data_IF_615269543694
#
_entry.id   IF_615269543694
#
_cell.length_a   1.000
_cell.length_b   1.000
_cell.length_c   1.000
_cell.angle_alpha   90.00
_cell.angle_beta   90.00
_cell.angle_gamma   90.00
#
_symmetry.space_group_name_H-M   'P 1'
#
loop_
_entity.id
_entity.type
_entity.pdbx_description
1 polymer ?
#
# COMPACT_ATOMS: atom_id res chain seq x y z
N UNK A 1 0.44 -11.89 15.44
CA UNK A 1 -0.40 -10.86 15.68
C UNK A 1 -0.53 -11.99 17.03
N UNK A 2 -0.51 -10.87 18.44
CA UNK A 2 -1.54 -11.90 19.45
C UNK A 2 -2.65 -12.15 19.42
N UNK A 3 -3.10 -13.25 20.02
CA UNK A 3 -4.78 -13.47 20.22
C UNK A 3 -5.77 -12.53 20.27
N UNK A 4 -5.13 -11.86 21.49
CA UNK A 4 -5.69 -10.99 22.44
C UNK A 4 -6.20 -9.94 20.81
N UNK A 5 -4.90 -9.16 20.44
CA UNK A 5 -5.12 -8.25 19.24
C UNK A 5 -6.53 -8.65 18.36
N UNK A 6 -6.38 -9.64 17.91
CA UNK A 6 -7.29 -10.35 16.79
C UNK A 6 -8.52 -10.21 17.15
N UNK A 7 -8.87 -10.77 17.92
CA UNK A 7 -10.09 -11.30 19.10
C UNK A 7 -10.61 -9.28 18.96
N UNK A 8 -10.20 -8.38 19.85
CA UNK A 8 -10.46 -7.22 20.15
C UNK A 8 -10.49 -6.23 18.57
N UNK A 9 -9.74 -6.62 17.41
CA UNK A 9 -10.13 -6.54 16.11
C UNK A 9 -11.41 -6.52 15.48
N UNK A 10 -11.50 -7.61 15.46
CA UNK A 10 -13.17 -8.18 15.47
C UNK A 10 -14.52 -7.70 16.04
N UNK A 11 -13.92 -7.59 17.42
CA UNK A 11 -15.06 -6.61 17.93
C UNK A 11 -15.45 -5.75 17.48
N UNK A 12 -14.20 -4.65 17.29
CA UNK A 12 -14.28 -3.28 16.66
C UNK A 12 -14.68 -3.02 15.07
N UNK A 13 -14.56 -4.28 14.26
CA UNK A 13 -15.15 -4.15 12.62
C UNK A 13 -16.48 -4.82 13.40
N UNK A 14 -17.22 -5.60 14.24
CA UNK A 14 -18.28 -5.91 14.51
C UNK A 14 -19.04 -4.70 15.13
N UNK A 15 -18.70 -3.59 16.04
CA UNK A 15 -18.93 -2.65 16.36
C UNK A 15 -19.45 -1.86 15.51
N UNK A 16 -18.34 -1.51 14.21
CA UNK A 16 -18.81 -0.28 13.42
C UNK A 16 -19.62 -0.88 12.59
N UNK A 17 -19.94 -2.25 12.35
CA UNK A 17 -20.93 -2.62 11.08
C UNK A 17 -22.26 -2.71 11.59
N UNK A 18 -22.46 -2.89 13.21
CA UNK A 18 -23.45 -2.77 13.92
C UNK A 18 -24.00 -0.99 13.95
N UNK A 19 -23.08 -0.41 13.98
CA UNK A 19 -23.39 1.14 14.38
C UNK A 19 -23.89 1.37 12.66
N UNK A 20 -22.75 1.02 11.60
CA UNK A 20 -23.44 1.54 10.23
C UNK A 20 -24.52 0.67 9.95
N UNK A 21 -25.17 -0.54 10.53
CA UNK A 21 -26.08 -1.12 10.03
C UNK A 21 -27.53 -0.04 10.63
N UNK A 22 -27.02 0.54 12.05
CA UNK A 22 -28.48 1.47 12.73
C UNK A 22 -28.63 2.81 11.64
N UNK A 23 -27.31 3.54 11.73
CA UNK A 23 -27.21 4.41 10.43
C UNK A 23 -27.55 4.58 10.13
N UNK A 24 -28.25 3.22 8.94
CA UNK A 24 -28.32 3.12 7.50
C UNK A 24 -30.09 2.88 7.63
N UNK A 25 -30.42 2.41 8.47
CA UNK A 25 -32.23 2.59 8.86
C UNK A 25 -32.56 3.77 8.76
N UNK A 26 -32.17 4.75 9.37
CA UNK A 26 -32.60 6.14 9.21
C UNK A 26 -32.42 7.09 7.76
N UNK A 27 -31.33 6.49 6.95
CA UNK A 27 -30.52 7.18 5.83
C UNK A 27 -31.67 7.27 4.41
N UNK A 28 -31.63 7.56 3.72
CA UNK A 28 -32.43 8.26 2.56
C UNK A 28 -31.33 6.43 1.77
N UNK A 29 -32.26 6.28 0.82
CA UNK A 29 -31.75 4.88 0.10
C UNK A 29 -30.73 4.81 -0.66
N UNK A 30 -30.27 6.26 -1.34
CA UNK A 30 -29.19 6.55 -1.79
C UNK A 30 -28.12 6.15 -1.13
N UNK A 31 -27.94 7.01 0.28
CA UNK A 31 -26.88 7.26 0.93
C UNK A 31 -27.10 6.00 1.51
N UNK A 32 -27.88 4.88 1.85
CA UNK A 32 -27.44 3.37 2.41
C UNK A 32 -26.96 2.48 1.56
N UNK A 33 -27.18 2.63 -0.04
CA UNK A 33 -26.45 2.02 -1.26
C UNK A 33 -25.20 2.61 -0.74
N UNK A 34 -24.42 3.76 -0.94
CA UNK A 34 -23.07 4.15 -0.63
C UNK A 34 -22.47 3.67 0.57
N UNK A 35 -23.35 3.20 1.19
CA UNK A 35 -22.85 3.05 2.95
C UNK A 35 -22.38 1.83 3.02
N UNK A 36 -23.02 0.79 1.94
CA UNK A 36 -23.19 -0.96 2.45
C UNK A 36 -22.00 -1.21 1.31
N UNK A 37 -21.96 -0.38 0.05
CA UNK A 37 -21.03 -0.42 -1.05
C UNK A 37 -19.79 0.05 -0.47
N UNK A 38 -19.44 0.59 0.07
CA UNK A 38 -18.07 1.64 0.74
C UNK A 38 -17.52 0.67 1.74
N UNK A 39 -18.59 0.08 2.39
CA UNK A 39 -18.46 -1.22 3.85
C UNK A 39 -17.76 -2.52 2.81
N UNK A 40 -18.80 -2.84 2.23
CA UNK A 40 -17.92 -4.33 1.96
C UNK A 40 -17.00 -4.04 0.90
N UNK A 41 -16.74 -2.78 0.11
CA UNK A 41 -15.21 -2.87 -0.38
C UNK A 41 -14.06 -2.25 0.24
N UNK A 42 -14.77 -2.02 1.57
CA UNK A 42 -13.90 -1.90 3.03
C UNK A 42 -12.97 -3.12 3.67
N UNK A 43 -14.12 -4.16 3.08
CA UNK A 43 -13.41 -5.41 3.67
C UNK A 43 -12.74 -6.01 2.90
N UNK A 44 -13.38 -5.81 1.77
CA UNK A 44 -12.65 -6.78 0.35
C UNK A 44 -10.69 -6.09 0.30
N UNK A 45 -11.10 -4.73 0.39
CA UNK A 45 -9.33 -3.65 0.51
C UNK A 45 -8.59 -4.54 1.45
N UNK A 46 -9.72 -4.59 3.09
CA UNK A 46 -8.55 -5.68 4.07
C UNK A 46 -8.30 -6.79 3.87
N UNK A 47 -9.18 -7.70 2.93
CA UNK A 47 -8.83 -8.99 2.94
C UNK A 47 -7.81 -9.06 1.93
N UNK A 48 -7.82 -8.38 0.50
CA UNK A 48 -6.36 -8.30 0.03
C UNK A 48 -5.33 -7.60 0.60
N UNK A 49 -5.48 -6.87 1.66
CA UNK A 49 -4.21 -6.30 2.74
C UNK A 49 -3.88 -7.36 3.58
N UNK A 50 -4.73 -8.66 4.24
CA UNK A 50 -4.29 -9.50 4.95
C UNK A 50 -3.30 -10.52 4.14
N UNK A 51 -3.91 -11.05 2.52
CA UNK A 51 -3.49 -11.67 1.19
C UNK A 51 -2.09 -11.31 1.38
N UNK A 52 -1.96 -10.50 1.57
CA UNK A 52 -0.61 -9.74 1.04
C UNK A 52 0.55 -10.03 2.07
N UNK A 53 0.12 -10.30 3.12
CA UNK A 53 0.55 -10.29 4.22
C UNK A 53 1.06 -12.42 4.41
N UNK A 54 2.18 -12.29 3.64
CA UNK A 54 3.29 -13.95 3.81
C UNK A 54 2.79 -14.22 5.28
N UNK A 55 1.94 -15.35 5.96
CA UNK A 55 2.17 -16.05 7.11
C UNK A 55 2.89 -17.41 6.86
N UNK A 56 3.14 -17.72 5.97
CA UNK A 56 4.04 -19.16 6.33
C UNK A 56 5.74 -18.77 6.50
N UNK A 57 6.13 -19.48 7.36
CA UNK A 57 7.30 -19.63 7.73
C UNK A 57 7.45 -21.12 6.65
N UNK A 58 8.12 -20.41 5.74
CA UNK A 58 9.03 -21.40 4.68
C UNK A 58 9.89 -22.41 5.58
N UNK A 59 9.38 -23.84 6.42
CA UNK A 59 10.11 -24.66 7.07
C UNK A 59 9.26 -26.11 6.17
N UNK A 60 10.58 -26.56 5.76
CA UNK A 60 10.30 -27.60 5.33
C UNK A 60 9.25 -28.17 4.10
N UNK A 61 10.37 -28.52 3.07
CA UNK A 61 10.08 -30.06 2.00
C UNK A 61 9.79 -30.13 0.05
N UNK A 62 10.69 -30.67 0.12
CA UNK A 62 10.55 -30.47 -1.46
C UNK A 62 9.77 -31.30 -2.73
N UNK A 63 9.49 -30.43 -3.99
CA UNK A 63 8.78 -31.54 -4.75
C UNK A 63 7.48 -30.91 -5.59
N UNK A 64 7.57 -30.84 -7.13
CA UNK A 64 6.67 -29.83 -7.95
C UNK A 64 5.59 -30.62 -7.88
N UNK A 65 4.24 -29.30 -7.21
CA UNK A 65 3.30 -28.88 -7.26
C UNK A 65 2.88 -27.50 -7.01
N UNK A 66 4.02 -27.23 -6.06
CA UNK A 66 3.44 -25.58 -5.39
C UNK A 66 3.84 -24.38 -6.20
N UNK A 67 4.91 -25.02 -7.26
CA UNK A 67 4.89 -23.87 -8.57
C UNK A 67 3.53 -23.48 -8.72
N UNK A 68 2.50 -24.87 -9.56
CA UNK A 68 1.49 -24.24 -10.06
C UNK A 68 0.37 -23.45 -8.94
N UNK A 69 0.28 -23.48 -7.52
CA UNK A 69 -0.57 -23.07 -6.57
C UNK A 69 0.07 -21.88 -6.40
N UNK A 70 1.35 -21.05 -6.47
CA UNK A 70 2.24 -20.14 -6.44
C UNK A 70 1.53 -19.09 -7.75
N UNK A 71 1.75 -19.53 -8.78
CA UNK A 71 1.10 -19.17 -10.04
C UNK A 71 -0.43 -18.68 -9.80
N UNK A 72 -1.24 -20.01 -9.54
CA UNK A 72 -2.31 -19.55 -9.13
C UNK A 72 -2.91 -18.25 -8.28
N UNK A 73 -2.09 -18.05 -7.22
CA UNK A 73 -2.04 -16.89 -6.15
C UNK A 73 -1.78 -15.74 -6.73
N UNK A 74 -0.88 -15.40 -7.59
CA UNK A 74 -0.58 -14.21 -8.18
C UNK A 74 -1.63 -14.29 -9.34
N UNK A 75 -2.10 -15.45 -10.15
CA UNK A 75 -3.33 -15.03 -10.72
C UNK A 75 -4.82 -14.22 -9.81
N UNK A 76 -5.07 -14.90 -8.65
CA UNK A 76 -5.94 -14.90 -8.28
C UNK A 76 -6.08 -13.11 -7.46
N UNK A 77 -4.70 -13.24 -7.07
CA UNK A 77 -4.65 -11.54 -6.44
C UNK A 77 -5.03 -10.42 -7.36
N UNK A 78 -4.22 -10.75 -8.41
CA UNK A 78 -5.02 -9.42 -9.95
C UNK A 78 -6.40 -10.00 -9.68
N UNK A 79 -6.83 -10.80 -10.02
CA UNK A 79 -8.55 -10.44 -10.28
C UNK A 79 -8.95 -9.99 -8.63
N UNK A 80 -8.71 -9.87 -7.72
CA UNK A 80 -9.32 -9.30 -6.56
C UNK A 80 -9.08 -7.78 -6.75
N UNK A 81 -7.31 -7.26 -6.84
CA UNK A 81 -7.40 -5.91 -7.21
C UNK A 81 -8.44 -5.52 -8.44
N UNK A 82 -8.80 -6.11 -9.60
CA UNK A 82 -9.63 -5.70 -10.59
C UNK A 82 -11.08 -5.66 -9.99
N UNK A 83 -11.45 -6.19 -8.90
CA UNK A 83 -12.25 -6.40 -8.59
C UNK A 83 -13.19 -5.25 -7.62
N UNK A 84 -12.09 -4.85 -6.58
CA UNK A 84 -11.56 -3.63 -5.67
C UNK A 84 -11.92 -2.43 -6.81
N UNK A 85 -11.09 -2.71 -7.59
CA UNK A 85 -11.39 -0.99 -8.87
C UNK A 85 -12.64 -1.08 -9.00
N UNK A 86 -13.61 -2.71 -9.99
CA UNK A 86 -14.83 -2.41 -10.75
C UNK A 86 -15.56 -1.76 -9.57
N UNK A 87 -15.78 -2.25 -8.56
CA UNK A 87 -16.22 -1.22 -7.32
C UNK A 87 -16.08 -0.07 -6.51
N UNK A 88 -14.64 0.21 -6.80
CA UNK A 88 -14.69 1.48 -6.75
C UNK A 88 -15.38 2.80 -8.25
N UNK A 89 -14.92 2.11 -9.22
CA UNK A 89 -15.63 2.84 -10.59
C UNK A 89 -16.68 3.00 -10.22
N UNK A 90 -17.72 1.84 -9.70
CA UNK A 90 -19.18 1.82 -9.77
C UNK A 90 -19.53 2.73 -8.35
N UNK A 91 -19.15 2.65 -7.66
CA UNK A 91 -19.30 3.45 -6.62
C UNK A 91 -18.87 5.16 -6.71
N UNK A 92 -17.71 5.28 -7.00
CA UNK A 92 -17.45 6.82 -7.60
C UNK A 92 -18.53 7.10 -8.36
N UNK A 93 -19.35 6.30 -9.57
CA UNK A 93 -20.08 6.50 -10.76
C UNK A 93 -21.69 6.82 -9.37
N UNK A 94 -21.88 5.87 -9.08
CA UNK A 94 -23.19 6.47 -8.18
C UNK A 94 -22.86 7.45 -7.24
N UNK A 95 -22.18 7.43 -6.70
CA UNK A 95 -21.74 8.95 -5.59
C UNK A 95 -21.63 9.95 -6.74
N UNK A 96 -21.39 10.40 -7.94
CA UNK A 96 -21.05 11.26 -8.40
C UNK A 96 -22.79 12.11 -9.09
N UNK A 97 -23.83 10.90 -9.17
CA UNK A 97 -24.95 10.81 -9.39
C UNK A 97 -25.72 11.26 -8.03
N UNK A 98 -25.18 10.82 -6.86
CA UNK A 98 -26.06 11.26 -5.65
C UNK A 98 -25.59 13.13 -5.75
N UNK A 99 -24.33 13.26 -5.80
CA UNK A 99 -24.16 14.27 -5.37
C UNK A 99 -24.94 15.41 -6.36
N UNK A 100 -24.78 14.86 -8.07
CA UNK A 100 -25.57 16.11 -8.35
C UNK A 100 -27.22 16.35 -8.63
N UNK A 101 -27.80 15.15 -7.89
CA UNK A 101 -29.00 15.52 -7.42
C UNK A 101 -29.49 15.37 -6.04
N UNK A 102 -28.69 16.20 -5.05
CA UNK A 102 -28.78 16.20 -4.03
C UNK A 102 -29.06 14.87 -2.74
N UNK A 103 -28.90 13.58 -3.66
CA UNK A 103 -28.93 12.19 -2.51
C UNK A 103 -30.41 11.83 -3.40
N UNK A 104 -31.26 12.27 -4.59
CA UNK A 104 -31.95 11.29 -4.82
C UNK A 104 -32.30 11.48 -6.38
N UNK A 105 -32.11 10.34 -6.92
CA UNK A 105 -31.45 10.36 -8.51
C UNK A 105 -33.42 10.22 -9.17
N UNK A 106 -33.48 11.14 -9.82
CA UNK A 106 -34.39 10.78 -10.34
C UNK A 106 -34.56 9.59 -11.44
N UNK A 107 -36.02 9.28 -11.93
CA UNK A 107 -36.24 7.65 -12.26
C UNK A 107 -35.48 7.85 -13.91
N UNK A 108 -35.42 9.01 -14.23
CA UNK A 108 -34.49 8.61 -15.82
C UNK A 108 -33.38 8.28 -15.59
N UNK A 109 -33.00 9.47 -14.91
CA UNK A 109 -31.72 9.29 -14.59
C UNK A 109 -30.93 7.91 -14.02
N UNK A 110 -31.78 7.23 -13.19
CA UNK A 110 -31.73 5.93 -12.71
C UNK A 110 -31.36 4.87 -14.11
N UNK A 111 -32.04 5.07 -14.98
CA UNK A 111 -32.38 4.11 -16.02
C UNK A 111 -30.85 4.58 -17.17
N UNK A 112 -30.58 5.74 -17.21
CA UNK A 112 -29.53 6.06 -17.99
C UNK A 112 -27.77 5.55 -17.30
N UNK A 113 -27.90 5.23 -15.94
CA UNK A 113 -27.14 5.50 -14.80
C UNK A 113 -26.84 3.87 -15.25
N UNK A 114 -28.27 2.74 -14.96
CA UNK A 114 -27.74 1.37 -15.52
C UNK A 114 -27.54 0.79 -16.70
N UNK A 115 -27.54 1.65 -17.53
CA UNK A 115 -27.04 1.46 -18.98
C UNK A 115 -26.10 1.45 -19.43
N UNK A 116 -25.42 2.83 -18.91
CA UNK A 116 -23.72 3.16 -19.40
C UNK A 116 -22.95 2.61 -18.12
N UNK A 117 -23.37 2.59 -16.74
CA UNK A 117 -22.14 1.56 -16.03
C UNK A 117 -21.37 0.55 -16.81
N UNK A 118 -22.12 -0.41 -17.61
CA UNK A 118 -21.13 -1.41 -17.85
C UNK A 118 -20.21 -1.37 -18.45
N UNK A 119 -20.38 0.49 -19.74
CA UNK A 119 -19.22 0.59 -20.60
C UNK A 119 -18.24 1.17 -19.85
N UNK A 120 -18.95 2.22 -19.16
CA UNK A 120 -17.94 3.36 -17.97
C UNK A 120 -16.74 1.96 -16.94
N UNK A 121 -17.50 1.01 -16.84
CA UNK A 121 -16.52 -0.31 -16.21
C UNK A 121 -15.34 -0.79 -17.28
N UNK A 122 -16.02 -1.01 -18.55
CA UNK A 122 -14.97 -1.26 -19.27
C UNK A 122 -14.06 -0.39 -19.88
N UNK A 123 -14.32 0.71 -20.10
CA UNK A 123 -13.22 1.67 -20.83
C UNK A 123 -12.20 1.87 -19.28
N UNK A 124 -12.75 2.47 -18.16
CA UNK A 124 -12.47 2.67 -16.85
C UNK A 124 -10.87 1.39 -16.97
N UNK A 125 -11.39 0.16 -16.77
CA UNK A 125 -10.21 -0.93 -16.74
C UNK A 125 -9.86 -1.15 -18.09
N UNK A 126 -10.38 -0.51 -19.19
CA UNK A 126 -9.29 -0.74 -19.93
C UNK A 126 -8.03 0.35 -19.94
N UNK A 127 -8.66 1.27 -19.61
CA UNK A 127 -7.59 2.87 -19.24
C UNK A 127 -6.45 2.07 -18.66
N UNK A 128 -7.22 1.84 -17.49
CA UNK A 128 -6.24 1.42 -16.62
C UNK A 128 -4.88 0.18 -16.18
N UNK A 129 -5.15 -0.56 -17.47
CA UNK A 129 -4.43 -1.68 -18.07
C UNK A 129 -3.58 -0.90 -18.94
N UNK A 130 -3.78 -0.55 -19.82
CA UNK A 130 -3.30 0.46 -21.04
C UNK A 130 -1.93 1.34 -20.86
N UNK A 131 -2.60 1.76 -19.41
CA UNK A 131 -1.71 3.18 -18.49
C UNK A 131 -0.69 2.40 -18.07
N UNK A 132 -0.73 0.87 -17.46
CA UNK A 132 0.20 0.45 -16.87
C UNK A 132 0.03 0.17 -15.53
N UNK A 133 -1.26 0.51 -14.78
CA UNK A 133 -1.56 0.60 -13.17
C UNK A 133 -1.79 -0.46 -12.46
N UNK A 134 -1.66 -1.61 -13.59
CA UNK A 134 -1.78 -3.28 -12.85
C UNK A 134 0.13 -3.60 -13.22
N UNK A 135 0.67 -2.93 -13.95
CA UNK A 135 2.15 -3.10 -13.79
C UNK A 135 3.61 -2.65 -13.11
N UNK A 136 3.02 -1.76 -12.21
CA UNK A 136 3.88 -1.22 -11.68
C UNK A 136 4.23 -1.96 -10.29
N UNK A 137 5.58 -2.71 -9.85
CA UNK A 137 5.86 -3.12 -9.16
C UNK A 137 6.20 -2.49 -7.77
N UNK A 138 5.27 -2.46 -7.01
CA UNK A 138 4.70 -1.93 -5.66
C UNK A 138 5.35 -1.53 -4.44
N UNK A 139 6.56 -2.01 -4.89
CA UNK A 139 7.88 -1.66 -4.02
C UNK A 139 8.83 -0.47 -4.51
N UNK A 140 8.04 0.16 -5.30
CA UNK A 140 9.33 1.17 -5.16
C UNK A 140 8.15 2.69 -5.75
N UNK A 141 6.79 2.29 -5.67
CA UNK A 141 6.00 3.18 -6.91
C UNK A 141 6.13 4.49 -5.59
N UNK A 142 6.79 5.64 -5.98
CA UNK A 142 6.24 6.42 -5.59
C UNK A 142 5.18 7.95 -6.22
N UNK A 143 5.24 8.95 -6.29
CA UNK A 143 4.80 9.74 -7.29
C UNK A 143 4.55 9.29 -8.39
N UNK A 144 5.07 8.91 -9.61
CA UNK A 144 5.27 8.28 -10.45
C UNK A 144 3.72 7.20 -11.03
N UNK A 145 3.69 6.35 -9.79
CA UNK A 145 2.34 5.86 -9.66
C UNK A 145 1.17 6.93 -9.84
N UNK A 146 1.33 7.49 -9.04
CA UNK A 146 -0.22 8.54 -8.81
C UNK A 146 -0.31 9.14 -10.22
N UNK A 147 1.00 10.13 -10.31
CA UNK A 147 0.77 10.58 -12.12
C UNK A 147 -0.30 9.36 -13.28
N UNK A 148 1.04 7.75 -13.63
CA UNK A 148 0.31 7.01 -14.18
C UNK A 148 -1.35 6.77 -13.64
N UNK A 149 -1.71 6.64 -12.53
CA UNK A 149 -2.86 6.59 -12.02
C UNK A 149 -3.63 7.50 -12.62
N UNK A 150 -3.44 9.11 -12.39
CA UNK A 150 -4.10 9.92 -12.82
C UNK A 150 -4.52 9.78 -14.26
N UNK A 151 -3.25 10.06 -15.13
CA UNK A 151 -3.03 9.72 -16.45
C UNK A 151 -4.28 9.24 -16.93
N UNK A 152 -4.50 7.74 -16.08
CA UNK A 152 -5.10 6.81 -16.72
C UNK A 152 -6.39 7.36 -16.64
N UNK A 153 -6.90 7.43 -15.38
CA UNK A 153 -8.34 8.33 -15.06
C UNK A 153 -8.58 9.26 -16.07
N UNK A 154 -7.71 10.45 -16.07
CA UNK A 154 -8.08 11.62 -16.89
C UNK A 154 -8.52 10.64 -18.20
N UNK A 155 -7.88 9.84 -19.26
CA UNK A 155 -7.78 9.42 -20.06
C UNK A 155 -9.23 8.83 -20.12
N UNK A 156 -9.12 7.45 -18.98
CA UNK A 156 -10.31 6.59 -18.88
C UNK A 156 -11.95 7.42 -18.80
N UNK A 157 -11.71 8.50 -18.15
CA UNK A 157 -13.12 9.23 -18.00
C UNK A 157 -13.41 10.27 -19.28
N UNK A 158 -12.30 10.34 -19.78
CA UNK A 158 -12.82 11.36 -21.38
C UNK A 158 -13.40 10.22 -21.94
N UNK A 159 -12.48 9.21 -22.38
CA UNK A 159 -12.97 8.11 -23.61
C UNK A 159 -14.47 7.88 -22.94
N UNK A 160 -14.45 7.48 -21.85
CA UNK A 160 -16.08 6.87 -21.78
C UNK A 160 -16.92 8.34 -21.33
N UNK A 161 -16.21 9.31 -21.28
CA UNK A 161 -16.86 10.91 -21.92
C UNK A 161 -17.88 10.89 -22.90
N UNK A 162 -16.89 10.72 -23.88
CA UNK A 162 -17.03 11.23 -25.42
C UNK A 162 -18.13 9.35 -25.75
N UNK A 163 -17.64 8.37 -25.18
CA UNK A 163 -18.09 7.00 -25.79
C UNK A 163 -19.55 7.25 -25.46
N UNK A 164 -20.31 7.88 -24.05
CA UNK A 164 -21.47 7.87 -23.62
C UNK A 164 -22.06 8.99 -24.30
N UNK A 165 -21.28 9.96 -24.26
CA UNK A 165 -22.10 11.18 -25.18
C UNK A 165 -22.54 11.24 -26.67
N UNK A 166 -21.57 10.13 -27.54
CA UNK A 166 -21.42 9.62 -28.56
C UNK A 166 -22.88 8.64 -28.87
N UNK A 167 -22.81 7.52 -28.18
CA UNK A 167 -23.59 6.48 -28.23
C UNK A 167 -25.36 6.84 -27.91
N UNK A 168 -25.37 8.26 -26.92
CA UNK A 168 -26.64 8.60 -26.66
C UNK A 168 -27.22 9.93 -26.96
N UNK A 169 -26.29 10.08 -27.95
CA UNK A 169 -26.36 11.35 -28.81
C UNK A 169 -27.16 12.69 -27.78
N UNK A 170 -26.05 13.18 -26.92
CA UNK A 170 -26.19 14.15 -25.68
C UNK A 170 -27.29 13.91 -24.99
N UNK A 171 -28.01 12.68 -24.80
CA UNK A 171 -29.39 12.43 -23.48
C UNK A 171 -28.22 11.53 -22.06
N UNK A 172 -27.06 11.75 -22.51
CA UNK A 172 -26.73 11.21 -21.55
C UNK A 172 -26.21 11.76 -19.97
N UNK A 173 -25.56 11.00 -19.37
CA UNK A 173 -25.04 11.63 -17.79
C UNK A 173 -24.68 13.40 -18.10
N UNK A 174 -25.19 13.61 -17.10
CA UNK A 174 -25.12 15.37 -16.97
C UNK A 174 -23.32 15.64 -17.20
N UNK A 175 -22.99 15.90 -17.68
CA UNK A 175 -21.55 16.53 -17.81
C UNK A 175 -20.77 17.07 -16.47
N UNK A 176 -21.05 17.05 -15.45
CA UNK A 176 -20.98 17.96 -14.25
C UNK A 176 -20.80 15.76 -13.63
N UNK A 177 -21.20 15.09 -13.71
CA UNK A 177 -21.20 13.69 -13.41
C UNK A 177 -20.01 13.25 -13.38
N UNK A 178 -19.89 13.36 -15.15
CA UNK A 178 -18.76 12.78 -15.57
C UNK A 178 -16.92 13.40 -15.38
N UNK A 179 -17.38 14.51 -14.71
CA UNK A 179 -16.30 15.18 -14.22
C UNK A 179 -15.95 14.39 -12.55
N UNK A 180 -16.98 14.98 -12.05
CA UNK A 180 -17.35 14.45 -10.29
C UNK A 180 -16.46 13.00 -10.86
N UNK A 181 -17.07 11.72 -11.29
CA UNK A 181 -16.92 10.50 -11.51
C UNK A 181 -15.12 10.36 -11.15
N UNK A 182 -14.62 11.13 -12.64
CA UNK A 182 -13.38 10.68 -12.54
C UNK A 182 -12.37 11.60 -11.49
N UNK A 183 -12.92 12.53 -10.83
CA UNK A 183 -12.27 13.44 -9.77
C UNK A 183 -12.54 12.20 -8.47
N UNK A 184 -13.38 11.19 -8.44
CA UNK A 184 -13.70 10.22 -7.51
C UNK A 184 -12.90 9.14 -7.67
N UNK A 185 -13.22 8.57 -8.71
CA UNK A 185 -12.65 7.49 -9.41
C UNK A 185 -11.00 7.74 -8.93
N UNK A 186 -9.95 8.37 -9.39
CA UNK A 186 -8.64 9.32 -9.20
C UNK A 186 -8.75 8.99 -7.45
N UNK A 187 -9.45 9.80 -6.55
CA UNK A 187 -9.17 9.41 -5.19
C UNK A 187 -9.30 8.77 -4.70
N UNK A 188 -10.31 7.62 -4.87
CA UNK A 188 -10.31 6.15 -4.06
C UNK A 188 -9.56 5.03 -5.01
N UNK A 189 -9.00 4.95 -6.08
CA UNK A 189 -7.80 4.24 -6.70
C UNK A 189 -7.10 4.77 -5.64
N UNK A 190 -6.47 6.04 -5.89
CA UNK A 190 -4.99 6.38 -5.25
C UNK A 190 -5.08 6.27 -3.80
N UNK A 191 -6.28 6.76 -2.99
CA UNK A 191 -6.30 6.47 -1.74
C UNK A 191 -6.17 5.00 -1.32
N UNK A 192 -6.72 4.07 -2.14
CA UNK A 192 -6.58 2.59 -1.64
C UNK A 192 -5.37 1.72 -2.14
N UNK A 193 -4.61 3.00 -3.03
CA UNK A 193 -3.35 2.31 -3.35
C UNK A 193 -2.21 2.99 -2.36
N UNK A 194 -2.33 4.05 -2.23
CA UNK A 194 -1.50 4.63 -1.29
C UNK A 194 -1.59 4.06 0.34
N UNK A 195 -2.73 3.73 0.73
CA UNK A 195 -2.86 2.94 2.44
C UNK A 195 -2.30 1.56 1.62
N UNK A 196 -2.24 0.65 0.76
CA UNK A 196 -1.30 -0.75 0.63
C UNK A 196 0.14 -0.12 0.98
N UNK A 197 0.69 1.03 1.16
CA UNK A 197 1.91 0.72 1.17
C UNK A 197 2.13 1.75 2.78
N UNK A 198 1.24 2.39 2.84
CA UNK A 198 1.23 3.20 4.66
C UNK A 198 0.76 2.01 5.91
N UNK A 199 -0.54 1.19 5.42
CA UNK A 199 -0.47 -0.16 5.80
C UNK A 199 0.28 -1.52 5.99
N UNK A 200 1.11 -1.55 4.91
CA UNK A 200 2.05 -2.28 4.42
C UNK A 200 3.54 -2.12 5.67
N UNK A 201 3.55 -0.69 5.79
CA UNK A 201 4.65 -0.61 6.94
C UNK A 201 3.95 -0.62 8.42
N UNK A 202 3.18 -0.27 8.62
CA UNK A 202 2.20 -0.05 9.95
C UNK A 202 1.87 -1.48 10.57
N UNK A 203 1.25 -2.47 9.36
CA UNK A 203 0.69 -3.80 10.17
C UNK A 203 2.15 -4.75 9.82
N UNK A 204 2.74 -4.67 8.78
CA UNK A 204 4.27 -5.40 8.88
C UNK A 204 4.89 -4.87 10.27
N UNK A 205 4.61 -4.34 10.98
CA UNK A 205 5.51 -3.44 11.78
C UNK A 205 6.53 -4.29 12.38
N UNK A 206 7.97 -3.86 11.90
CA UNK A 206 9.03 -4.66 12.02
C UNK A 206 9.02 -5.82 11.97
N UNK A 207 9.22 -6.48 10.96
CA UNK A 207 9.11 -7.86 10.43
C UNK A 207 9.14 -9.15 11.61
N UNK A 208 8.79 -9.68 12.38
CA UNK A 208 8.69 -10.33 13.14
C UNK A 208 9.94 -10.93 13.17
N UNK A 209 10.98 -10.37 13.69
CA UNK A 209 12.56 -10.74 13.82
C UNK A 209 12.49 -12.22 13.75
N UNK A 210 13.07 -12.57 12.40
CA UNK A 210 13.28 -13.74 13.03
C UNK A 210 13.72 -14.07 14.17
N UNK A 211 14.37 -14.85 15.23
CA UNK A 211 14.30 -15.63 16.27
C UNK A 211 15.88 -15.11 16.02
N UNK A 212 16.69 -16.07 14.76
CA UNK A 212 17.98 -16.34 14.59
C UNK A 212 18.35 -14.63 14.04
N UNK A 213 17.36 -14.22 13.61
CA UNK A 213 18.28 -13.06 12.65
C UNK A 213 19.13 -11.98 13.53
N UNK A 214 20.33 -11.70 13.07
CA UNK A 214 21.20 -10.45 13.99
C UNK A 214 20.77 -9.49 14.05
N UNK A 215 20.38 -8.38 15.10
CA UNK A 215 20.43 -7.39 15.10
C UNK A 215 21.34 -6.34 14.65
N UNK A 216 21.28 -5.47 13.61
CA UNK A 216 22.75 -4.73 13.02
C UNK A 216 21.86 -2.76 13.03
N UNK A 217 23.26 -2.42 13.50
CA UNK A 217 23.20 -1.15 13.22
C UNK A 217 23.73 -0.70 11.82
N UNK A 218 22.95 0.25 10.65
CA UNK A 218 23.54 0.76 9.78
C UNK A 218 24.35 2.20 9.89
N UNK A 219 25.34 2.27 9.50
CA UNK A 219 26.18 3.81 9.48
C UNK A 219 26.47 4.08 8.83
N UNK A 220 25.72 5.49 8.71
CA UNK A 220 25.24 6.42 7.47
C UNK A 220 24.35 6.36 7.50
N UNK A 221 22.80 7.49 7.58
CA UNK A 221 21.63 7.56 7.47
C UNK A 221 21.81 8.58 5.75
N UNK A 222 22.79 8.31 4.84
CA UNK A 222 21.97 8.91 3.51
C UNK A 222 21.65 8.07 2.53
N UNK A 223 21.56 8.23 1.40
CA UNK A 223 21.38 7.42 0.38
C UNK A 223 21.70 6.07 0.41
N UNK A 224 23.04 5.41 0.33
CA UNK A 224 23.04 4.45 0.63
C UNK A 224 23.12 3.90 1.56
N UNK A 225 22.84 4.23 2.93
CA UNK A 225 21.95 3.85 3.77
C UNK A 225 20.49 3.23 3.78
N UNK A 226 20.19 4.18 3.09
CA UNK A 226 18.43 3.90 2.45
C UNK A 226 18.30 2.79 1.47
N UNK A 227 19.04 2.81 0.63
CA UNK A 227 19.40 1.36 -0.05
C UNK A 227 19.55 0.52 0.82
N UNK A 228 20.75 0.12 1.11
CA UNK A 228 20.98 -1.06 2.20
C UNK A 228 20.10 -1.39 3.18
N UNK A 229 19.09 -0.49 4.19
CA UNK A 229 18.22 -1.17 4.66
C UNK A 229 16.84 -1.44 3.27
N UNK A 230 17.32 -1.07 2.76
CA UNK A 230 16.05 -1.63 1.23
C UNK A 230 16.22 -3.11 0.94
N UNK A 231 17.46 -3.40 0.58
CA UNK A 231 18.32 -4.50 0.38
C UNK A 231 17.95 -5.72 1.73
N UNK A 232 18.43 -4.97 2.77
CA UNK A 232 17.96 -6.10 3.86
C UNK A 232 16.97 -6.43 4.36
N UNK A 233 15.99 -5.91 3.69
CA UNK A 233 14.49 -5.74 4.50
C UNK A 233 14.07 -6.77 3.32
N UNK A 234 14.64 -6.35 1.89
CA UNK A 234 13.82 -7.34 0.68
C UNK A 234 13.86 -8.73 0.62
N UNK A 235 15.82 -8.88 1.27
CA UNK A 235 16.34 -10.62 0.99
C UNK A 235 16.08 -10.82 2.69
N UNK A 236 14.90 -11.66 2.58
CA UNK A 236 15.03 -12.89 3.79
C UNK A 236 16.26 -13.48 4.18
N UNK A 237 17.28 -13.90 3.13
CA UNK A 237 18.42 -14.33 3.00
C UNK A 237 19.42 -13.83 4.37
N UNK A 238 19.69 -13.16 4.18
CA UNK A 238 20.77 -12.01 4.65
C UNK A 238 20.61 -12.35 6.48
N UNK A 239 19.24 -12.79 7.04
CA UNK A 239 19.27 -13.26 8.46
C UNK A 239 19.73 -12.04 9.56
N UNK A 240 19.82 -10.63 8.92
CA UNK A 240 19.41 -9.19 9.39
C UNK A 240 18.09 -8.95 10.19
N UNK A 241 18.50 -8.25 11.26
CA UNK A 241 17.31 -7.37 11.71
C UNK A 241 17.82 -6.05 12.00
N UNK A 242 17.28 -4.85 11.32
CA UNK A 242 17.90 -3.44 11.26
C UNK A 242 17.73 -2.86 12.53
N UNK A 243 18.04 -2.42 13.47
CA UNK A 243 17.78 -1.80 14.66
C UNK A 243 17.53 -0.47 14.25
N UNK A 244 18.37 0.49 13.46
CA UNK A 244 18.36 1.73 12.76
C UNK A 244 19.54 2.04 12.47
N UNK A 245 19.76 3.60 12.03
CA UNK A 245 20.68 4.28 11.86
C UNK A 245 22.18 4.66 12.74
N UNK A 246 23.15 4.65 12.33
CA UNK A 246 24.39 6.09 13.42
C UNK A 246 24.23 6.72 11.79
N UNK A 247 24.31 8.07 12.35
CA UNK A 247 25.30 9.02 11.65
C UNK A 247 25.77 10.12 12.39
N UNK A 248 26.70 10.96 12.25
CA UNK A 248 27.79 11.89 12.87
C UNK A 248 26.96 12.90 12.67
N UNK A 249 26.07 13.13 11.89
CA UNK A 249 24.94 14.42 11.52
C UNK A 249 23.97 14.66 12.46
N UNK A 250 24.66 15.81 13.44
CA UNK A 250 23.19 16.22 14.34
C UNK A 250 21.84 16.70 13.88
N UNK A 251 21.81 17.04 12.83
CA UNK A 251 20.98 17.49 12.29
C UNK A 251 19.88 16.48 11.82
N UNK A 252 20.31 15.02 11.74
CA UNK A 252 19.66 13.53 11.19
C UNK A 252 19.19 12.98 12.83
N UNK A 253 19.56 13.29 14.06
CA UNK A 253 19.30 12.57 15.38
C UNK A 253 17.99 12.26 14.90
N UNK A 254 17.75 11.39 16.25
CA UNK A 254 16.03 11.50 16.29
C UNK A 254 14.79 11.09 15.00
N UNK A 255 15.45 12.02 13.83
CA UNK A 255 14.56 11.33 12.42
C UNK A 255 14.77 10.09 11.70
N UNK A 256 13.41 9.90 11.24
CA UNK A 256 13.12 8.24 10.72
C UNK A 256 13.66 8.30 9.08
N UNK A 257 14.43 7.19 8.64
CA UNK A 257 14.32 6.81 7.64
C UNK A 257 13.88 5.40 7.61
N UNK A 258 13.49 5.82 6.04
CA UNK A 258 12.66 4.72 5.97
C UNK A 258 11.91 3.44 7.42
N UNK A 259 11.32 4.44 8.04
CA UNK A 259 10.69 3.86 9.12
C UNK A 259 11.58 3.62 10.45
N UNK A 260 13.19 3.56 10.64
CA UNK A 260 13.88 3.35 11.46
C UNK A 260 14.74 4.64 11.64
N UNK A 261 15.22 4.55 13.10
CA UNK A 261 15.30 6.06 13.69
C UNK A 261 16.66 6.26 13.58
N UNK A 262 16.90 7.41 13.40
CA UNK A 262 18.73 7.95 13.12
C UNK A 262 19.11 8.40 14.35
N UNK A 263 19.80 7.12 15.01
CA UNK A 263 20.74 7.92 16.63
C UNK A 263 22.06 8.33 15.70
N UNK A 264 22.46 9.30 17.13
CA UNK A 264 23.96 10.01 16.78
C UNK A 264 24.82 8.63 17.23
N UNK A 265 26.11 8.80 16.90
CA UNK A 265 27.37 7.49 16.37
C UNK A 265 27.98 7.96 17.88
N UNK A 266 27.65 8.90 19.16
CA UNK A 266 27.96 8.98 20.41
C UNK A 266 27.20 7.64 20.82
N UNK A 267 25.91 7.40 20.40
CA UNK A 267 25.10 6.27 21.22
C UNK A 267 25.57 5.19 21.10
N UNK A 268 25.75 4.48 20.17
CA UNK A 268 26.76 3.33 19.88
C UNK A 268 26.75 2.70 20.88
N UNK A 269 27.63 2.67 22.10
CA UNK A 269 27.54 1.99 23.34
C UNK A 269 26.11 1.77 24.19
N UNK A 270 25.50 2.67 24.23
CA UNK A 270 24.26 2.31 24.82
C UNK A 270 23.11 1.42 23.92
N UNK A 271 23.40 1.85 22.67
CA UNK A 271 22.54 0.93 21.78
C UNK A 271 22.89 -0.28 21.69
N UNK A 272 24.51 -0.80 21.81
CA UNK A 272 25.10 -2.13 21.41
C UNK A 272 24.46 -2.76 22.86
N UNK A 273 24.78 -2.17 24.35
CA UNK A 273 23.69 -2.95 25.07
C UNK A 273 22.25 -2.70 25.23
N UNK A 274 21.49 -2.25 25.02
CA UNK A 274 20.06 -1.76 24.96
C UNK A 274 19.46 -3.11 24.06
N UNK A 275 19.87 -2.93 22.68
CA UNK A 275 19.18 -3.38 21.73
C UNK A 275 20.48 -4.91 21.09
N UNK A 276 21.55 -5.56 22.02
CA UNK A 276 21.79 -6.13 21.55
C UNK A 276 22.11 -6.36 20.17
N UNK A 277 23.39 -5.57 19.73
CA UNK A 277 23.86 -5.23 18.66
C UNK A 277 24.49 -6.22 18.30
N UNK A 278 24.92 -7.07 17.10
CA UNK A 278 26.18 -8.46 17.19
C UNK A 278 26.49 -7.34 15.90
N UNK A 279 26.31 -6.61 14.86
CA UNK A 279 26.95 -6.03 13.69
C UNK A 279 26.81 -4.62 13.12
N UNK A 280 28.02 -4.05 12.35
CA UNK A 280 27.95 -2.71 12.40
C UNK A 280 27.77 -2.56 10.61
N UNK A 281 26.73 -2.43 9.79
CA UNK A 281 26.56 -2.44 8.58
C UNK A 281 27.04 -1.25 8.16
N UNK A 282 28.10 -0.82 7.27
CA UNK A 282 28.97 0.28 6.66
C UNK A 282 28.23 0.65 5.42
N UNK A 283 27.54 2.03 4.83
CA UNK A 283 27.21 1.97 4.10
C UNK A 283 27.29 3.89 3.08
N UNK A 284 28.47 3.91 4.09
CA UNK A 284 29.17 5.59 4.08
C UNK A 284 30.50 4.89 3.46
N UNK A 285 30.60 5.41 2.21
CA UNK A 285 31.98 5.43 1.63
C UNK A 285 32.83 6.34 2.55
N UNK A 286 32.68 7.35 3.43
CA UNK A 286 33.30 7.83 3.86
C UNK A 286 33.55 7.74 5.75
N UNK A 287 33.81 7.00 6.39
CA UNK A 287 34.14 6.07 7.92
C UNK A 287 35.24 6.10 7.68
N UNK A 288 35.57 7.63 8.84
CA UNK A 288 36.78 7.78 9.40
C UNK A 288 37.68 6.69 10.06
N UNK A 289 38.86 6.31 10.09
CA UNK A 289 39.51 5.45 10.96
C UNK A 289 39.66 5.36 12.30
N UNK A 290 39.46 6.54 12.92
CA UNK A 290 38.83 6.16 14.13
C UNK A 290 37.36 6.01 14.85
N UNK A 291 36.71 5.87 13.89
CA UNK A 291 35.57 5.23 13.68
C UNK A 291 35.39 3.47 14.01
N UNK A 292 36.59 3.64 12.90
CA UNK A 292 36.70 1.62 12.78
C UNK A 292 37.39 1.22 13.77
N UNK A 293 38.16 1.74 14.47
CA UNK A 293 38.59 1.67 15.67
C UNK A 293 37.91 1.50 17.30
N UNK A 294 36.60 2.83 16.80
CA UNK A 294 35.56 3.08 17.93
C UNK A 294 35.10 1.48 17.52
N UNK A 295 34.63 0.90 16.68
CA UNK A 295 33.91 -0.37 16.46
C UNK A 295 34.98 -1.64 17.42
N UNK A 296 36.17 -1.46 16.85
CA UNK A 296 37.11 -2.52 17.30
C UNK A 296 37.30 -2.27 19.12
N UNK A 297 37.33 -1.26 19.51
CA UNK A 297 37.11 -1.12 20.96
C UNK A 297 35.77 -1.66 21.60
N UNK A 298 34.80 -1.25 21.06
CA UNK A 298 33.14 -2.02 21.81
C UNK A 298 33.47 -3.38 21.19
N UNK A 299 34.56 -4.65 20.37
CA UNK A 299 34.05 -5.52 20.61
C UNK A 299 32.99 -5.96 19.21
N UNK A 300 32.32 -4.52 18.60
CA UNK A 300 31.60 -5.01 17.63
C UNK A 300 32.18 -5.52 16.40
N UNK A 301 31.48 -6.20 15.37
CA UNK A 301 31.75 -6.82 14.09
C UNK A 301 31.60 -5.64 13.31
N UNK A 302 32.29 -5.32 12.07
CA UNK A 302 31.46 -4.50 11.03
C UNK A 302 32.04 -5.06 9.74
N UNK A 303 31.17 -4.72 9.16
CA UNK A 303 30.90 -5.17 7.14
C UNK A 303 30.58 -3.66 6.54
N UNK A 304 31.19 -3.77 5.55
CA UNK A 304 31.54 -2.84 4.85
C UNK A 304 30.22 -3.41 3.45
N UNK A 305 29.66 -2.78 3.26
CA UNK A 305 28.12 -3.49 2.34
C UNK A 305 28.82 -2.56 0.56
N UNK A 306 28.85 -2.76 -0.40
CA UNK A 306 29.38 -2.28 -1.70
C UNK A 306 27.77 -2.92 -2.26
N UNK A 307 26.93 -1.48 -2.00
CA UNK A 307 25.76 -1.87 -3.28
C UNK A 307 26.17 -1.79 -4.30
N UNK A 308 26.44 -2.51 -5.40
CA UNK A 308 26.16 -2.51 -6.84
C UNK A 308 25.28 -2.23 -7.60
N UNK A 309 24.98 -1.24 -8.09
CA UNK A 309 24.19 -0.55 -8.39
C UNK A 309 24.38 -0.95 -10.41
N UNK A 310 23.72 -1.92 -10.77
CA UNK A 310 23.97 -2.44 -12.48
C UNK A 310 22.79 -1.47 -12.81
#
# INVERSE_FOLDING_TARGET
MSQRRAVILLYLVAIIAGIIAVYVRQMRIGVTVVTIAGFALTILFIGLLLGKVKVYDESEHPGGTLIDVIEGFTHRRRIFENLLDMGMIVLAYYVAYLIRWDGDIPPDQRKIFAATVPLMIGIELFAFLAGGVYRGIWRYAGIDELVTIAKSTVLGSGIAGMAILSLYRFNGPSRGVMILNGILIFLMVAASRVSFRFLGTLLVGRRKANPDARPVLIYGAGDGGAMLIGELLNNPAHQYDPVGFIDDDRTKTGKLLRGYQIFHSRELPDLIEEHGVTEVLISSLKVGEERIEQFKSLGIEFRRMRIHID
#
